data_IF_288259319108
#
_entry.id   IF_288259319108
#
_cell.length_a   1.000
_cell.length_b   1.000
_cell.length_c   1.000
_cell.angle_alpha   90.00
_cell.angle_beta   90.00
_cell.angle_gamma   90.00
#
_symmetry.space_group_name_H-M   'P 1'
#
loop_
_entity.id
_entity.type
_entity.pdbx_description
1 polymer ?
#
# COMPACT_ATOMS: atom_id res chain seq x y z
N UNK A 1 -5.87 15.59 -8.46
CA UNK A 1 -7.25 15.13 -8.80
C UNK A 1 -8.37 15.20 -7.98
N UNK A 2 -9.15 15.12 -8.35
CA UNK A 2 -10.95 15.37 -7.72
C UNK A 2 -11.51 14.54 -6.48
N UNK A 3 -11.65 14.97 -5.52
CA UNK A 3 -11.88 13.91 -4.04
C UNK A 3 -12.67 12.74 -4.80
N UNK A 4 -13.56 12.65 -5.67
CA UNK A 4 -14.95 11.70 -6.20
C UNK A 4 -14.22 11.11 -7.26
N UNK A 5 -12.80 11.01 -7.85
CA UNK A 5 -12.25 10.62 -8.64
C UNK A 5 -11.28 9.66 -7.91
N UNK A 6 -10.33 10.18 -7.23
CA UNK A 6 -9.78 9.41 -6.40
C UNK A 6 -10.65 8.30 -5.32
N UNK A 7 -11.79 8.20 -4.99
CA UNK A 7 -12.65 7.62 -4.19
C UNK A 7 -12.52 6.13 -5.11
N UNK A 8 -13.15 6.70 -6.22
CA UNK A 8 -13.83 5.98 -7.31
C UNK A 8 -12.97 4.92 -7.88
N UNK A 9 -11.65 5.54 -8.37
CA UNK A 9 -10.01 4.15 -8.52
C UNK A 9 -9.87 3.40 -7.10
N UNK A 10 -9.81 3.85 -6.02
CA UNK A 10 -9.55 3.07 -5.00
C UNK A 10 -10.81 1.93 -4.60
N UNK A 11 -12.61 1.98 -4.93
CA UNK A 11 -12.99 1.43 -5.01
C UNK A 11 -12.83 0.51 -6.17
N UNK A 12 -12.46 0.76 -7.32
CA UNK A 12 -12.10 0.02 -8.40
C UNK A 12 -11.02 -0.73 -8.07
N UNK A 13 -9.47 -0.37 -7.60
CA UNK A 13 -8.48 -1.05 -7.06
C UNK A 13 -8.93 -2.42 -5.67
N UNK A 14 -10.32 -1.64 -5.14
CA UNK A 14 -10.47 -2.80 -3.85
C UNK A 14 -10.72 -4.43 -4.32
N UNK A 15 -11.28 -4.24 -5.61
CA UNK A 15 -11.96 -5.41 -6.26
C UNK A 15 -10.42 -6.33 -6.83
N UNK A 16 -10.07 -7.30 -6.24
CA UNK A 16 -9.12 -8.35 -6.34
C UNK A 16 -9.14 -8.43 -8.03
N UNK A 17 -9.51 -8.70 -8.31
CA UNK A 17 -9.39 -9.17 -9.96
C UNK A 17 -8.88 -7.63 -10.76
N UNK A 18 -9.83 -6.12 -10.97
CA UNK A 18 -9.27 -5.17 -11.10
C UNK A 18 -7.36 -5.61 -10.29
N UNK A 19 -6.96 -5.35 -9.70
CA UNK A 19 -5.77 -4.98 -8.95
C UNK A 19 -5.16 -6.10 -9.40
N UNK A 20 -5.41 -7.45 -9.60
CA UNK A 20 -4.25 -8.11 -10.03
C UNK A 20 -4.11 -7.55 -11.79
N UNK A 21 -4.72 -7.72 -12.15
CA UNK A 21 -4.80 -6.95 -13.80
C UNK A 21 -4.09 -6.23 -13.85
N UNK A 22 -4.25 -4.87 -13.26
CA UNK A 22 -3.23 -4.13 -12.84
C UNK A 22 -2.01 -4.62 -13.04
N UNK A 23 -1.63 -5.46 -11.72
CA UNK A 23 -0.03 -5.69 -11.22
C UNK A 23 0.21 -6.56 -12.85
N UNK A 24 -0.31 -7.33 -13.37
CA UNK A 24 0.21 -8.26 -13.70
C UNK A 24 0.46 -7.47 -15.70
N UNK A 25 -0.78 -6.66 -15.96
CA UNK A 25 -0.45 -5.83 -17.06
C UNK A 25 0.81 -4.72 -16.96
N UNK A 26 1.19 -4.16 -15.84
CA UNK A 26 2.47 -2.99 -15.70
C UNK A 26 3.84 -4.09 -15.43
N UNK A 27 3.82 -4.64 -13.89
CA UNK A 27 5.06 -4.92 -13.25
C UNK A 27 5.33 -6.26 -13.96
N UNK A 28 4.39 -7.39 -14.21
CA UNK A 28 4.59 -8.32 -14.92
C UNK A 28 4.77 -8.62 -16.27
N UNK A 29 4.60 -7.43 -16.81
CA UNK A 29 4.60 -7.34 -18.29
C UNK A 29 3.17 -8.21 -19.26
N UNK A 30 2.06 -7.83 -18.31
CA UNK A 30 0.72 -8.78 -19.51
C UNK A 30 0.88 -10.39 -19.09
N UNK A 31 2.28 -11.39 -17.86
CA UNK A 31 2.09 -12.41 -17.45
C UNK A 31 1.01 -12.88 -16.56
N UNK A 32 0.48 -13.91 -16.16
CA UNK A 32 -0.72 -14.03 -15.07
C UNK A 32 -0.08 -14.45 -14.06
N UNK A 33 1.23 -13.58 -13.04
CA UNK A 33 1.02 -13.84 -11.56
C UNK A 33 0.37 -13.96 -10.87
N UNK A 34 -0.16 -12.93 -10.45
CA UNK A 34 -0.99 -12.34 -9.26
C UNK A 34 -2.41 -13.23 -9.72
N UNK A 35 -2.75 -13.44 -8.51
CA UNK A 35 -3.99 -14.37 -8.91
C UNK A 35 -4.97 -13.45 -7.39
N UNK A 36 -6.17 -13.29 -8.22
CA UNK A 36 -7.06 -12.55 -7.23
C UNK A 36 -7.59 -13.58 -6.41
N UNK A 37 -7.87 -14.62 -6.13
CA UNK A 37 -8.20 -15.86 -5.43
C UNK A 37 -7.23 -15.56 -4.20
N UNK A 38 -5.55 -15.22 -4.47
CA UNK A 38 -4.35 -15.23 -3.19
C UNK A 38 -4.12 -13.65 -2.95
N UNK A 39 -5.11 -12.89 -3.29
CA UNK A 39 -5.63 -11.58 -2.65
C UNK A 39 -5.87 -11.51 -1.25
N UNK A 40 -5.50 -10.85 -0.63
CA UNK A 40 -6.45 -10.50 0.80
C UNK A 40 -6.00 -8.95 1.12
N UNK A 41 -7.57 -8.42 1.73
CA UNK A 41 -7.03 -6.93 2.13
C UNK A 41 -5.87 -6.85 3.46
N UNK A 42 -5.14 -5.63 3.04
CA UNK A 42 -4.66 -5.38 3.65
C UNK A 42 -4.74 -3.71 4.76
N UNK A 43 -4.64 -3.47 5.73
CA UNK A 43 -4.35 -1.91 6.71
C UNK A 43 -3.83 -1.36 5.47
N UNK A 44 -4.48 -0.30 5.06
CA UNK A 44 -4.09 0.89 4.45
C UNK A 44 -3.83 2.14 5.44
N UNK A 45 -4.47 2.30 6.17
CA UNK A 45 -4.23 3.12 7.47
C UNK A 45 -3.90 2.92 8.59
N UNK A 46 -2.60 3.77 8.98
CA UNK A 46 -1.96 3.23 10.08
C UNK A 46 -1.67 4.05 10.86
N UNK A 47 -1.58 4.89 12.22
CA UNK A 47 -1.27 5.97 12.63
C UNK A 47 -0.01 5.18 14.09
N UNK A 48 1.11 5.62 13.95
CA UNK A 48 2.07 5.55 14.81
C UNK A 48 2.38 6.49 15.83
N UNK A 49 2.46 6.57 17.12
CA UNK A 49 2.91 6.88 17.76
C UNK A 49 4.37 7.04 17.85
N UNK A 50 4.96 8.02 17.61
CA UNK A 50 6.77 7.64 17.91
C UNK A 50 6.95 9.18 18.63
N UNK A 51 7.40 8.56 20.14
CA UNK A 51 7.73 9.49 21.21
C UNK A 51 9.15 10.43 20.68
N UNK A 52 9.11 11.95 20.44
CA UNK A 52 9.82 12.95 20.04
C UNK A 52 11.41 12.98 21.33
N UNK A 53 12.03 13.82 20.86
CA UNK A 53 13.45 13.97 21.88
C UNK A 53 12.74 14.38 23.20
N UNK A 54 11.89 15.27 23.68
CA UNK A 54 11.19 15.99 24.84
C UNK A 54 10.36 14.73 24.96
N UNK A 55 10.14 13.64 24.81
CA UNK A 55 8.93 12.50 25.55
C UNK A 55 7.86 13.00 25.28
N UNK A 56 7.31 14.24 23.93
CA UNK A 56 5.98 13.70 23.64
C UNK A 56 5.96 13.29 22.11
N UNK A 57 4.61 12.56 22.53
CA UNK A 57 3.93 11.84 21.80
C UNK A 57 3.86 12.63 20.04
N UNK A 58 4.28 12.19 19.02
CA UNK A 58 3.69 12.47 17.73
C UNK A 58 3.13 11.25 17.24
N UNK A 59 1.90 11.80 16.57
CA UNK A 59 0.86 10.79 15.89
C UNK A 59 1.95 10.86 14.71
N UNK A 60 2.29 9.95 13.78
CA UNK A 60 2.38 9.86 12.38
C UNK A 60 1.76 9.29 11.38
N UNK A 61 0.66 9.54 11.07
CA UNK A 61 -0.15 9.20 10.14
C UNK A 61 0.30 8.55 8.39
N UNK A 62 0.02 7.31 8.43
CA UNK A 62 0.19 6.48 6.83
C UNK A 62 -1.10 6.21 6.48
N UNK A 63 -1.17 6.57 4.88
CA UNK A 63 -2.21 6.68 4.58
C UNK A 63 -1.69 5.91 3.37
N UNK A 64 -1.60 4.79 2.71
CA UNK A 64 -1.90 3.95 1.59
C UNK A 64 -2.96 3.89 1.04
N UNK A 65 -3.27 4.17 -0.09
CA UNK A 65 -4.45 4.04 -1.19
C UNK A 65 -5.19 2.96 -0.89
N UNK A 66 -4.05 2.18 -1.60
CA UNK A 66 -5.07 0.64 -1.77
C UNK A 66 -3.70 -0.18 -1.46
N UNK A 67 -3.91 -1.19 -0.40
CA UNK A 67 -2.98 -2.38 0.18
C UNK A 67 -3.53 -3.96 0.18
N UNK A 68 -2.44 -4.63 -0.86
CA UNK A 68 -3.19 -6.20 -0.82
C UNK A 68 -1.65 -6.71 -0.46
N UNK A 69 -2.05 -8.24 0.38
CA UNK A 69 -1.38 -8.83 0.72
C UNK A 69 -1.49 -10.41 -0.68
N UNK A 70 -0.41 -11.03 -1.20
CA UNK A 70 -0.52 -12.14 -1.60
C UNK A 70 0.93 -13.48 -0.91
N UNK A 71 0.51 -14.58 -1.37
CA UNK A 71 1.39 -15.67 -1.59
C UNK A 71 1.72 -15.75 -2.97
N UNK A 72 3.06 -16.06 -2.98
CA UNK A 72 3.68 -16.56 -4.06
C UNK A 72 4.34 -18.05 -4.07
N UNK A 73 3.27 -19.08 -4.08
CA UNK A 73 3.97 -20.37 -3.43
C UNK A 73 4.58 -20.13 -1.74
N UNK A 74 5.59 -20.24 -1.49
CA UNK A 74 6.05 -19.88 -0.38
C UNK A 74 6.78 -18.87 0.20
N UNK A 75 6.70 -17.37 -0.98
CA UNK A 75 7.12 -16.46 -0.43
C UNK A 75 5.53 -15.21 -0.12
N UNK A 76 5.77 -14.61 0.70
CA UNK A 76 4.18 -13.62 0.83
C UNK A 76 5.15 -12.22 0.61
N UNK A 77 4.05 -11.60 -0.38
CA UNK A 77 3.89 -10.31 -0.65
C UNK A 77 3.07 -9.31 -0.36
N UNK A 78 3.79 -7.82 0.21
CA UNK A 78 2.60 -6.85 0.40
C UNK A 78 3.02 -5.39 -1.07
N UNK A 79 1.84 -6.07 -1.53
CA UNK A 79 1.37 -4.73 -2.76
C UNK A 79 0.55 -3.49 -2.34
N UNK A 80 1.33 -2.66 -2.78
CA UNK A 80 0.26 -1.40 -2.35
C UNK A 80 0.35 -0.66 -3.54
N UNK A 81 -0.76 -0.08 -3.94
CA UNK A 81 -1.17 1.16 -5.04
C UNK A 81 -1.10 2.40 -4.36
N UNK A 82 -0.70 2.85 -5.05
CA UNK A 82 -0.79 4.50 -4.23
C UNK A 82 -1.85 5.08 -6.22
N UNK A 83 -3.13 5.84 -5.92
CA UNK A 83 -3.29 6.16 -6.81
C UNK A 83 -3.05 7.98 -7.07
N UNK A 84 -2.03 8.29 -7.85
CA UNK A 84 -1.70 9.18 -7.95
C UNK A 84 -1.71 10.05 -9.41
N UNK A 85 -2.07 10.95 -9.72
CA UNK A 85 -1.87 12.25 -10.90
C UNK A 85 -0.67 11.89 -11.49
N UNK A 86 0.15 12.89 -10.95
CA UNK A 86 1.73 13.42 -11.18
C UNK A 86 2.93 12.36 -10.87
N UNK A 87 3.83 12.35 -11.44
CA UNK A 87 5.67 11.51 -10.82
C UNK A 87 5.75 12.37 -9.49
N UNK A 88 5.51 12.00 -8.30
CA UNK A 88 6.01 12.87 -7.10
C UNK A 88 7.38 12.05 -7.01
N UNK A 89 8.37 12.29 -6.76
CA UNK A 89 9.49 12.02 -7.10
C UNK A 89 9.83 11.50 -5.24
N UNK A 90 9.58 12.82 -3.97
CA UNK A 90 9.54 12.57 -2.70
C UNK A 90 8.29 10.83 -2.19
N UNK A 91 7.74 10.12 -3.21
CA UNK A 91 6.99 9.11 -2.91
C UNK A 91 8.39 8.28 -2.97
N UNK A 92 9.18 8.01 -3.40
CA UNK A 92 10.18 6.82 -2.72
C UNK A 92 10.77 6.71 -1.63
N UNK A 93 10.89 8.28 -0.92
CA UNK A 93 11.50 8.59 0.34
C UNK A 93 10.25 7.89 1.43
N UNK A 94 8.72 8.24 0.96
CA UNK A 94 7.36 8.25 1.44
C UNK A 94 7.11 6.59 1.92
N UNK A 95 7.35 6.18 0.49
CA UNK A 95 7.22 4.70 0.58
C UNK A 95 8.55 3.74 1.80
N UNK A 96 9.65 4.48 1.14
CA UNK A 96 10.70 3.49 2.74
C UNK A 96 10.61 3.94 4.15
N UNK A 97 10.19 5.20 4.14
CA UNK A 97 9.91 5.31 5.68
C UNK A 97 8.76 4.85 5.81
N UNK A 98 7.68 4.74 5.59
CA UNK A 98 6.26 4.04 5.69
C UNK A 98 6.91 2.20 6.18
N UNK A 99 7.69 1.89 5.28
CA UNK A 99 8.34 0.47 5.34
C UNK A 99 9.30 0.40 6.86
N UNK A 100 10.01 1.28 6.89
CA UNK A 100 10.91 1.45 8.18
C UNK A 100 10.07 1.70 9.39
N UNK A 101 8.97 2.38 9.16
CA UNK A 101 7.87 2.54 10.87
C UNK A 101 7.09 0.97 10.81
N UNK A 102 6.91 0.31 9.80
CA UNK A 102 6.58 -1.20 10.28
C UNK A 102 6.95 -1.70 10.92
N UNK A 103 8.31 -1.61 10.94
CA UNK A 103 9.27 -2.29 12.15
C UNK A 103 9.35 -2.12 13.35
N UNK A 104 9.19 -0.46 13.67
CA UNK A 104 8.78 0.23 15.16
C UNK A 104 7.78 -0.65 15.84
N UNK A 105 6.81 -1.00 15.02
CA UNK A 105 5.53 -1.77 15.51
C UNK A 105 6.10 -2.87 16.75
N UNK A 106 5.96 -2.67 18.09
CA UNK A 106 5.97 -3.77 19.09
C UNK A 106 5.79 -5.19 18.29
N UNK A 107 6.18 -6.35 18.51
CA UNK A 107 5.35 -7.41 18.18
C UNK A 107 5.02 -7.69 19.32
N UNK A 108 3.24 -7.79 19.64
CA UNK A 108 2.74 -8.80 20.72
C UNK A 108 2.45 -9.99 19.97
#
# INVERSE_FOLDING_TARGET
MTQEKDLFINQYLENPEHFADIYNGTVFRGKQIIKPEDLSPAECNQSILLPDKSGRKKAVRRYRDVVKKTHLGAQFAILACENQTDVNYAMVIRSMLYDALNYTRPVQ
#
